data_IF_341003042443
#
_entry.id   IF_341003042443
#
_cell.length_a   1.000
_cell.length_b   1.000
_cell.length_c   1.000
_cell.angle_alpha   90.00
_cell.angle_beta   90.00
_cell.angle_gamma   90.00
#
_symmetry.space_group_name_H-M   'P 1'
#
loop_
_entity.id
_entity.type
_entity.pdbx_description
1 polymer ?
#
# COMPACT_ATOMS: atom_id res chain seq x y z
N UNK A 1 8.95 -20.04 20.60
CA UNK A 1 7.72 -18.92 19.81
C UNK A 1 8.48 -18.67 18.98
N UNK A 2 7.92 -18.71 17.32
CA UNK A 2 8.66 -18.94 16.44
C UNK A 2 7.85 -16.72 15.62
N UNK A 3 9.14 -16.07 15.98
CA UNK A 3 8.55 -14.65 15.71
C UNK A 3 8.51 -15.09 13.82
N UNK A 4 7.15 -14.33 13.79
CA UNK A 4 6.24 -14.22 12.40
C UNK A 4 7.07 -12.85 11.99
N UNK A 5 7.98 -13.08 10.81
CA UNK A 5 9.24 -11.83 10.81
C UNK A 5 8.08 -11.68 9.24
N UNK A 6 7.25 -10.37 9.77
CA UNK A 6 6.70 -9.26 8.46
C UNK A 6 7.77 -8.29 8.07
N UNK A 7 7.75 -8.98 6.70
CA UNK A 7 8.17 -7.68 5.64
C UNK A 7 8.37 -7.29 4.67
N UNK A 8 8.65 -6.58 4.03
CA UNK A 8 8.19 -5.66 2.96
C UNK A 8 8.13 -6.06 1.53
N UNK A 9 6.57 -6.14 0.84
CA UNK A 9 6.58 -6.68 -0.06
C UNK A 9 6.51 -5.21 -0.98
N UNK A 10 6.85 -5.27 -2.67
CA UNK A 10 5.81 -4.23 -3.99
C UNK A 10 5.18 -4.80 -4.47
N UNK A 11 3.60 -4.36 -4.05
CA UNK A 11 2.90 -4.46 -5.22
C UNK A 11 2.74 -3.78 -6.31
N UNK A 12 2.56 -4.61 -7.54
CA UNK A 12 2.64 -3.63 -9.05
C UNK A 12 0.84 -3.35 -9.04
N UNK A 13 0.77 -2.18 -9.58
CA UNK A 13 -0.77 -1.70 -9.57
C UNK A 13 -0.50 -0.89 -10.57
N UNK A 14 -1.88 -0.84 -11.33
CA UNK A 14 -2.19 0.19 -12.06
C UNK A 14 -2.01 1.65 -11.84
N UNK A 15 -1.72 2.42 -12.79
CA UNK A 15 -0.55 3.81 -12.27
C UNK A 15 -2.06 4.54 -12.60
N UNK A 16 -2.57 5.69 -11.32
CA UNK A 16 -3.22 6.19 -11.23
C UNK A 16 -4.25 5.42 -9.80
N UNK A 17 -3.83 4.45 -9.75
CA UNK A 17 -5.00 3.48 -8.93
C UNK A 17 -4.62 2.95 -7.17
N UNK A 18 -2.97 3.55 -7.46
CA UNK A 18 -2.39 2.92 -6.09
C UNK A 18 -3.19 3.52 -4.91
N UNK A 19 -3.79 4.35 -4.42
CA UNK A 19 -4.72 4.96 -3.44
C UNK A 19 -5.91 4.65 -3.42
N UNK A 20 -6.63 3.74 -4.50
CA UNK A 20 -7.51 3.18 -4.55
C UNK A 20 -7.52 1.76 -3.93
N UNK A 21 -6.06 1.00 -4.72
CA UNK A 21 -5.70 -0.12 -4.22
C UNK A 21 -5.23 0.08 -2.48
N UNK A 22 -5.15 1.07 -2.09
CA UNK A 22 -4.11 1.10 -0.90
C UNK A 22 -5.78 1.10 0.04
N UNK A 23 -6.73 2.07 -0.21
CA UNK A 23 -8.01 1.55 0.55
C UNK A 23 -8.76 0.36 0.53
N UNK A 24 -8.60 -0.08 -0.75
CA UNK A 24 -9.22 -1.67 -0.79
C UNK A 24 -8.46 -2.37 0.30
N UNK A 25 -7.33 -2.91 0.13
CA UNK A 25 -6.44 -3.54 1.26
C UNK A 25 -7.19 -3.21 2.18
N UNK A 26 -7.18 -1.98 2.88
CA UNK A 26 -7.02 -1.63 4.33
C UNK A 26 -8.70 -2.29 4.54
N UNK A 27 -9.43 -2.11 3.81
CA UNK A 27 -10.83 -2.14 4.06
C UNK A 27 -11.04 -3.72 3.86
N UNK A 28 -9.97 -4.39 3.68
CA UNK A 28 -10.31 -6.25 2.84
C UNK A 28 -9.20 -6.77 3.80
N UNK A 29 -8.10 -5.88 4.53
CA UNK A 29 -7.98 -6.06 6.17
C UNK A 29 -8.52 -6.13 7.40
N UNK A 30 -9.28 -5.64 7.27
CA UNK A 30 -10.61 -5.35 8.09
C UNK A 30 -11.47 -6.24 7.99
N UNK A 31 -12.31 -6.04 6.87
CA UNK A 31 -13.43 -7.42 7.06
C UNK A 31 -12.82 -8.67 6.67
N UNK A 32 -11.83 -9.19 6.49
CA UNK A 32 -11.19 -10.37 6.49
C UNK A 32 -10.24 -11.01 7.99
N UNK A 33 -10.65 -10.11 8.86
CA UNK A 33 -9.70 -10.24 9.85
C UNK A 33 -8.17 -10.63 10.18
N UNK A 34 -7.36 -9.71 9.09
CA UNK A 34 -6.16 -10.14 8.24
C UNK A 34 -4.99 -8.98 9.18
N UNK A 35 -5.45 -8.33 10.27
CA UNK A 35 -4.60 -6.96 10.71
C UNK A 35 -3.18 -7.87 10.77
N UNK A 36 -3.33 -9.38 11.71
CA UNK A 36 -2.16 -9.61 12.24
C UNK A 36 -1.55 -10.27 11.51
N UNK A 37 -1.63 -10.68 10.13
CA UNK A 37 -1.21 -10.70 8.96
C UNK A 37 -0.44 -10.25 7.99
N UNK A 38 -1.33 -8.68 7.86
CA UNK A 38 -0.57 -7.10 7.18
C UNK A 38 -0.79 -6.42 7.61
N UNK A 39 0.17 -6.04 8.19
CA UNK A 39 0.54 -4.54 9.44
C UNK A 39 -0.11 -3.52 8.93
N UNK A 40 0.43 -2.82 7.78
CA UNK A 40 0.94 -1.76 6.99
C UNK A 40 0.52 -1.75 5.49
N UNK A 41 0.02 -0.77 4.97
CA UNK A 41 0.18 -0.35 3.47
C UNK A 41 0.26 0.78 3.05
N UNK A 42 1.52 1.16 2.14
CA UNK A 42 1.91 2.32 2.11
C UNK A 42 2.28 2.89 1.03
N UNK A 43 2.20 3.75 0.43
CA UNK A 43 2.11 4.88 -1.12
C UNK A 43 3.74 5.13 -0.95
N UNK A 44 4.46 4.81 -1.92
CA UNK A 44 5.54 5.41 -1.95
C UNK A 44 5.38 6.83 -2.55
N UNK A 45 5.35 7.68 -1.64
CA UNK A 45 4.86 9.40 -1.66
C UNK A 45 5.79 10.35 -1.27
N UNK A 46 6.55 11.27 -1.49
CA UNK A 46 6.88 12.08 -0.67
C UNK A 46 5.64 13.61 -0.93
N UNK A 47 6.35 13.97 0.62
CA UNK A 47 5.56 15.51 0.86
C UNK A 47 6.46 16.71 0.02
N UNK A 48 6.68 17.53 -0.62
CA UNK A 48 6.96 18.45 -0.95
C UNK A 48 6.32 19.64 -0.52
N UNK A 49 6.67 20.94 -0.24
CA UNK A 49 6.16 22.00 -0.05
C UNK A 49 6.46 22.92 -1.19
N UNK A 50 5.49 23.41 -1.99
CA UNK A 50 5.49 24.12 -3.19
C UNK A 50 4.85 25.71 -2.27
N UNK A 51 5.57 26.05 -2.97
CA UNK A 51 5.19 27.98 -2.29
C UNK A 51 5.22 28.39 -4.03
N UNK A 52 3.51 28.44 -4.12
CA UNK A 52 2.59 29.36 -5.45
C UNK A 52 1.84 30.73 -4.74
N UNK A 53 2.38 32.16 -5.25
CA UNK A 53 1.61 33.31 -5.22
C UNK A 53 1.86 33.41 -3.81
N UNK A 54 2.69 33.04 -3.08
CA UNK A 54 3.03 33.34 -1.65
C UNK A 54 2.28 32.47 -0.91
N UNK A 55 1.38 31.58 -0.85
CA UNK A 55 1.20 30.51 -0.29
C UNK A 55 1.75 29.30 0.05
N UNK A 56 2.05 28.46 1.14
CA UNK A 56 2.61 27.54 0.75
C UNK A 56 1.45 26.25 1.16
N UNK A 57 1.44 25.11 0.00
CA UNK A 57 0.77 24.12 -0.38
C UNK A 57 2.02 22.85 -0.33
N UNK A 58 1.37 22.12 0.82
CA UNK A 58 1.99 20.67 0.94
C UNK A 58 1.52 20.06 -0.61
N UNK A 59 1.98 19.27 -1.22
CA UNK A 59 2.13 18.24 -2.38
C UNK A 59 2.53 17.21 -2.02
N UNK A 60 1.75 16.28 -2.73
CA UNK A 60 2.59 14.42 -2.73
C UNK A 60 2.56 14.45 -3.71
N UNK A 61 4.24 13.98 -4.40
CA UNK A 61 4.73 13.81 -4.96
C UNK A 61 4.82 12.35 -5.08
N UNK A 62 4.37 11.44 -6.10
CA UNK A 62 4.40 9.88 -6.08
C UNK A 62 6.49 9.66 -6.60
N UNK A 63 6.97 9.25 -5.64
CA UNK A 63 8.24 8.56 -6.28
C UNK A 63 8.37 7.49 -7.07
N UNK A 64 7.27 6.73 -6.78
CA UNK A 64 6.72 5.16 -7.92
C UNK A 64 5.48 5.14 -8.09
N UNK A 65 5.32 5.73 -9.07
CA UNK A 65 3.79 5.52 -9.72
C UNK A 65 3.42 3.99 -10.21
N UNK A 66 2.36 3.72 -9.82
CA UNK A 66 1.87 2.21 -10.12
C UNK A 66 2.55 1.27 -9.13
N UNK A 67 3.24 1.56 -7.66
CA UNK A 67 4.01 0.95 -6.94
C UNK A 67 3.05 0.82 -5.30
N UNK A 68 2.58 0.25 -4.72
CA UNK A 68 2.16 0.06 -3.05
C UNK A 68 3.24 -0.60 -2.29
N UNK A 69 3.50 -0.53 -1.09
CA UNK A 69 4.21 -0.97 -0.79
C UNK A 69 3.66 -1.61 0.87
N UNK A 70 4.00 -3.08 0.87
CA UNK A 70 2.95 -3.82 2.34
C UNK A 70 4.00 -4.50 2.72
N UNK A 71 3.52 -4.22 4.08
CA UNK A 71 4.09 -4.89 5.07
C UNK A 71 3.33 -6.39 5.41
N UNK A 72 3.83 -7.08 5.23
CA UNK A 72 2.85 -8.59 5.52
C UNK A 72 4.20 -9.92 6.42
N UNK A 73 2.80 -10.66 6.77
CA UNK A 73 3.56 -12.10 6.97
C UNK A 73 3.10 -12.94 5.33
N UNK A 74 4.34 -13.74 5.07
CA UNK A 74 4.07 -14.03 3.77
C UNK A 74 2.94 -15.60 3.71
N UNK A 75 1.67 -15.40 3.59
CA UNK A 75 1.10 -16.78 3.82
C UNK A 75 0.33 -16.71 2.83
N UNK A 76 -0.68 -18.22 2.43
CA UNK A 76 -2.14 -18.04 2.35
C UNK A 76 -2.94 -16.99 1.76
N UNK A 77 -3.05 -16.50 3.03
CA UNK A 77 -4.06 -15.46 3.59
C UNK A 77 -3.82 -14.61 2.67
N UNK A 78 -2.87 -13.65 3.11
CA UNK A 78 -2.06 -12.56 3.11
C UNK A 78 -2.03 -12.29 1.19
N UNK A 79 -1.53 -13.30 0.68
CA UNK A 79 -1.11 -13.74 -0.63
C UNK A 79 -2.66 -13.24 -1.10
N UNK A 80 -3.29 -14.52 -1.09
CA UNK A 80 -4.83 -14.41 -1.75
C UNK A 80 -5.35 -12.93 -1.54
N UNK A 81 -5.49 -12.04 0.03
CA UNK A 81 -5.38 -10.93 -0.09
C UNK A 81 -5.65 -9.63 -1.11
N UNK A 82 -4.11 -9.63 -1.02
CA UNK A 82 -3.34 -8.64 -2.00
C UNK A 82 -3.29 -9.01 -3.21
N UNK A 83 -3.69 -10.12 -3.93
CA UNK A 83 -3.94 -10.72 -4.78
C UNK A 83 -4.97 -10.34 -6.00
N UNK A 84 -6.44 -10.78 -4.52
CA UNK A 84 -7.64 -10.44 -5.29
C UNK A 84 -8.04 -8.93 -5.18
N UNK A 85 -7.16 -8.08 -4.43
CA UNK A 85 -7.65 -6.59 -4.56
C UNK A 85 -7.64 -6.13 -5.69
N UNK A 86 -9.03 -5.26 -6.07
CA UNK A 86 -9.01 -4.45 -7.65
C UNK A 86 -8.09 -3.57 -8.27
N UNK A 87 -7.45 -3.76 -8.60
CA UNK A 87 -5.89 -2.57 -10.12
C UNK A 87 -4.77 -3.14 -9.28
N UNK A 88 -4.81 -4.41 -8.51
CA UNK A 88 -3.23 -4.98 -8.26
C UNK A 88 -2.98 -5.99 -9.63
N UNK A 89 -1.86 -5.79 -10.46
CA UNK A 89 -1.57 -6.03 -11.14
C UNK A 89 -0.37 -7.13 -11.38
N UNK A 90 0.42 -6.99 -10.09
CA UNK A 90 1.54 -8.27 -9.43
C UNK A 90 2.06 -7.79 -8.12
N UNK A 91 2.72 -9.03 -7.80
CA UNK A 91 3.01 -8.78 -6.12
C UNK A 91 4.85 -9.63 -6.36
#
# INVERSE_FOLDING_TARGET
MTVKQKNWYVVHTYSGHEERVRKGLEERIKSMDAEDDIERVVLPTEEEVEVKNGQRRTIRKKILPGYVLVQMNMNDKSWTIVRNTPGVTGL
#
